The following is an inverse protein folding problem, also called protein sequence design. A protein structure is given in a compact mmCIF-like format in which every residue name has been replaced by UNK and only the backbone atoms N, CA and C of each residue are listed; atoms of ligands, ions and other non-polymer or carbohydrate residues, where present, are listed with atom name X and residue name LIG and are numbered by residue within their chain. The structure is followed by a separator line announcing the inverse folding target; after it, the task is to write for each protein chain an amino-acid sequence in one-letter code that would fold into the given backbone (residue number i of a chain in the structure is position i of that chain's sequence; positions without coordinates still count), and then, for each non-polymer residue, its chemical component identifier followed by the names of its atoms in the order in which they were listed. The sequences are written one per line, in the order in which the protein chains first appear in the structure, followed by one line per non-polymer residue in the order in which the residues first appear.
data_IF_048766024958
#
_entry.id   IF_048766024958
#
_cell.length_a   1.000
_cell.length_b   1.000
_cell.length_c   1.000
_cell.angle_alpha   90.00
_cell.angle_beta   90.00
_cell.angle_gamma   90.00
#
_symmetry.space_group_name_H-M   'P 1'
#
loop_
_entity.id
_entity.type
_entity.pdbx_description
1 polymer ?
#
# COMPACT_ATOMS: atom_id res chain seq x y z
N UNK A 1 37.50 -17.37 34.36
CA UNK A 1 36.44 -17.73 34.02
C UNK A 1 35.76 -16.35 33.14
N UNK A 2 36.20 -16.74 31.93
CA UNK A 2 35.88 -16.09 30.93
C UNK A 2 34.23 -15.57 30.15
N UNK A 3 33.74 -15.21 30.62
CA UNK A 3 32.60 -14.65 29.97
C UNK A 3 32.59 -13.85 28.95
N UNK A 4 32.22 -14.59 27.41
CA UNK A 4 32.35 -14.16 26.11
C UNK A 4 30.86 -13.43 26.06
N UNK A 5 30.70 -11.96 26.32
CA UNK A 5 29.38 -11.10 25.74
C UNK A 5 29.49 -11.84 24.30
N UNK A 6 28.54 -12.62 23.61
CA UNK A 6 27.98 -12.34 21.90
C UNK A 6 27.09 -11.15 22.23
N UNK A 7 27.72 -10.57 21.34
CA UNK A 7 26.75 -9.35 20.62
C UNK A 7 26.06 -10.03 19.55
N UNK A 8 25.13 -10.29 19.75
CA UNK A 8 24.37 -10.93 18.60
C UNK A 8 24.02 -9.98 17.94
N UNK A 9 24.50 -9.54 16.57
CA UNK A 9 24.01 -8.51 15.52
C UNK A 9 23.24 -9.40 14.70
N UNK A 10 21.45 -8.58 15.22
CA UNK A 10 20.31 -9.13 14.62
C UNK A 10 20.60 -8.06 12.98
N UNK A 11 21.22 -8.92 12.45
CA UNK A 11 20.97 -8.47 10.96
C UNK A 11 19.12 -8.43 10.43
N UNK A 12 19.12 -7.06 10.36
CA UNK A 12 17.50 -7.02 9.65
C UNK A 12 18.11 -7.40 8.29
N UNK A 13 17.63 -8.35 7.85
CA UNK A 13 17.32 -8.32 6.35
C UNK A 13 16.39 -7.97 5.41
N UNK A 14 16.89 -6.77 5.43
CA UNK A 14 15.35 -5.90 4.28
C UNK A 14 15.63 -6.29 3.26
N UNK A 15 14.38 -8.14 3.20
CA UNK A 15 13.97 -8.71 2.23
C UNK A 15 13.59 -7.53 0.96
N UNK A 16 14.22 -7.51 -0.01
CA UNK A 16 14.10 -6.08 -1.07
C UNK A 16 13.35 -7.42 -1.85
N UNK A 17 11.47 -7.20 -1.87
CA UNK A 17 11.26 -7.38 -2.43
C UNK A 17 11.25 -7.46 -4.19
N UNK A 18 11.39 -7.40 -4.70
CA UNK A 18 11.78 -7.44 -6.38
C UNK A 18 10.34 -6.69 -6.55
N UNK A 19 9.89 -5.40 -6.09
CA UNK A 19 8.81 -4.64 -6.48
C UNK A 19 8.99 -3.88 -7.40
N UNK A 20 7.58 -3.94 -7.90
CA UNK A 20 7.21 -2.55 -8.65
C UNK A 20 8.02 -1.21 -8.07
N UNK A 21 8.91 -0.02 -8.81
CA UNK A 21 8.96 0.95 -8.18
C UNK A 21 7.79 2.00 -8.38
N UNK A 22 8.03 2.55 -7.72
CA UNK A 22 7.00 3.98 -8.27
C UNK A 22 7.80 4.69 -9.67
N UNK A 23 8.69 4.74 -10.06
CA UNK A 23 9.64 4.99 -11.78
C UNK A 23 8.67 4.44 -12.25
N UNK A 24 8.35 2.95 -12.55
CA UNK A 24 7.77 2.32 -13.68
C UNK A 24 5.89 3.02 -13.63
N UNK A 25 5.48 3.87 -12.74
CA UNK A 25 4.45 4.21 -12.66
C UNK A 25 4.60 5.81 -13.71
N UNK A 26 6.03 6.33 -13.99
CA UNK A 26 5.62 7.78 -13.99
C UNK A 26 4.80 7.82 -15.86
N UNK A 27 4.75 7.09 -16.59
CA UNK A 27 3.95 7.27 -17.60
C UNK A 27 2.08 7.31 -17.57
N UNK A 28 1.68 6.99 -16.13
CA UNK A 28 0.28 7.12 -15.28
C UNK A 28 0.28 7.97 -14.46
N UNK A 29 0.93 8.14 -13.79
CA UNK A 29 1.09 8.92 -12.75
C UNK A 29 2.78 9.91 -12.51
N UNK A 30 2.66 10.45 -13.13
CA UNK A 30 4.31 11.57 -13.44
C UNK A 30 4.31 11.99 -11.99
N UNK A 31 5.44 12.96 -12.24
CA UNK A 31 6.48 13.59 -11.03
C UNK A 31 5.33 14.47 -10.35
N UNK A 32 4.58 15.38 -11.50
CA UNK A 32 3.36 16.21 -10.80
C UNK A 32 2.25 15.94 -10.37
N UNK A 33 2.22 14.53 -10.59
CA UNK A 33 0.60 13.51 -10.60
C UNK A 33 1.20 13.46 -8.90
N UNK A 34 2.35 13.03 -8.58
CA UNK A 34 2.69 12.32 -7.29
C UNK A 34 2.90 13.72 -6.45
N UNK A 35 3.14 14.82 -6.68
CA UNK A 35 3.40 16.00 -6.18
C UNK A 35 2.07 16.29 -5.52
N UNK A 36 0.80 16.51 -6.56
CA UNK A 36 -0.64 16.40 -6.16
C UNK A 36 -0.94 15.43 -5.39
N UNK A 37 -0.81 14.23 -5.16
CA UNK A 37 -1.19 13.29 -4.51
C UNK A 37 -0.50 13.64 -3.13
N UNK A 38 0.54 13.75 -3.16
CA UNK A 38 1.26 13.75 -1.56
C UNK A 38 0.93 14.85 -0.87
N UNK A 39 0.26 16.38 -1.72
CA UNK A 39 -0.34 17.41 -0.95
C UNK A 39 -1.66 17.22 -0.39
N UNK A 40 -2.59 16.48 -1.23
CA UNK A 40 -3.90 15.73 -1.30
C UNK A 40 -3.88 15.24 0.20
N UNK A 41 -2.90 13.99 0.07
CA UNK A 41 -3.06 12.86 0.56
C UNK A 41 -3.39 11.88 0.20
N UNK A 42 -4.47 11.81 -0.98
CA UNK A 42 -5.46 10.74 -1.68
C UNK A 42 -5.11 10.76 -2.95
N UNK A 43 -5.85 9.68 -3.69
CA UNK A 43 -5.92 9.17 -5.04
C UNK A 43 -7.25 9.71 -5.44
N UNK A 44 -7.79 10.96 -5.09
CA UNK A 44 -8.68 11.82 -5.73
C UNK A 44 -8.50 12.01 -7.06
N UNK A 45 -9.39 12.30 -7.68
CA UNK A 45 -9.00 12.78 -9.45
C UNK A 45 -8.57 13.86 -9.03
N UNK A 46 -7.08 13.16 -9.99
CA UNK A 46 -5.98 14.31 -10.60
C UNK A 46 -6.30 14.68 -11.99
N UNK A 47 -6.73 15.84 -12.31
CA UNK A 47 -7.05 16.43 -13.67
C UNK A 47 -6.22 15.75 -14.71
N UNK A 48 -6.22 15.47 -15.31
CA UNK A 48 -5.76 14.82 -16.55
C UNK A 48 -4.89 13.24 -16.39
N UNK A 49 -5.31 13.14 -15.20
CA UNK A 49 -4.79 11.37 -14.97
C UNK A 49 -5.40 10.11 -14.79
N UNK A 50 -5.63 9.30 -15.93
CA UNK A 50 -5.99 8.11 -15.41
C UNK A 50 -6.28 7.29 -14.23
N UNK A 51 -6.67 7.74 -13.22
CA UNK A 51 -6.78 7.33 -12.15
C UNK A 51 -7.38 5.35 -11.76
N UNK A 52 -7.36 4.68 -12.25
CA UNK A 52 -7.63 3.58 -12.81
C UNK A 52 -6.21 2.94 -12.93
N UNK A 53 -5.75 3.27 -14.01
CA UNK A 53 -4.40 2.91 -14.44
C UNK A 53 -3.27 3.45 -12.92
N UNK A 54 -3.25 4.84 -12.65
CA UNK A 54 -2.30 5.29 -11.44
C UNK A 54 -2.16 4.40 -10.10
N UNK A 55 -3.81 4.10 -10.26
CA UNK A 55 -3.98 3.80 -8.65
C UNK A 55 -3.53 1.80 -8.90
N UNK A 56 -3.71 0.94 -9.66
CA UNK A 56 -3.16 -0.06 -10.05
C UNK A 56 -2.10 -0.08 -9.79
N UNK A 57 -1.19 0.76 -10.75
CA UNK A 57 0.40 1.04 -10.80
C UNK A 57 0.88 1.24 -9.35
N UNK A 58 0.66 2.38 -8.50
CA UNK A 58 1.18 2.48 -7.65
C UNK A 58 0.70 1.89 -6.33
N UNK A 59 -0.14 1.43 -6.68
CA UNK A 59 -0.81 0.30 -5.31
C UNK A 59 0.26 -1.26 -5.50
N UNK A 60 0.65 -1.50 -6.72
CA UNK A 60 1.15 -2.53 -6.91
C UNK A 60 3.13 -1.76 -6.59
N UNK A 61 3.28 -1.14 -7.02
CA UNK A 61 4.44 -0.10 -6.80
C UNK A 61 5.07 0.31 -5.25
N UNK A 62 4.25 0.16 -4.45
CA UNK A 62 4.49 0.58 -2.98
C UNK A 62 3.76 -1.30 -2.30
N UNK A 63 3.26 -1.95 -2.82
CA UNK A 63 3.36 -3.40 -2.26
C UNK A 63 2.22 -3.31 -1.38
N UNK A 64 0.85 -2.35 -2.11
CA UNK A 64 -0.37 -2.69 -1.45
C UNK A 64 -1.30 -4.03 -1.83
N UNK A 65 -1.02 -4.07 -3.17
CA UNK A 65 -1.57 -5.14 -3.96
C UNK A 65 -0.17 -5.40 -4.38
N UNK A 66 -0.17 -7.12 -4.95
CA UNK A 66 0.65 -7.78 -5.73
C UNK A 66 0.53 -7.50 -7.52
N UNK A 67 1.54 -8.05 -7.90
CA UNK A 67 1.56 -7.93 -9.55
C UNK A 67 -0.28 -8.69 -10.20
N UNK A 68 -0.93 -9.25 -9.43
CA UNK A 68 -2.40 -9.92 -9.86
C UNK A 68 -3.64 -8.91 -9.20
N UNK A 69 -3.31 -7.79 -8.63
CA UNK A 69 -4.04 -7.38 -7.91
C UNK A 69 -4.68 -7.50 -6.56
N UNK A 70 -4.29 -8.52 -5.93
CA UNK A 70 -4.41 -8.98 -4.33
C UNK A 70 -3.94 -8.69 -3.69
N UNK A 71 -4.80 -7.73 -2.77
CA UNK A 71 -4.48 -6.84 -1.85
C UNK A 71 -3.10 -7.77 -0.70
N UNK A 72 -1.97 -7.11 -0.23
CA UNK A 72 -1.13 -7.93 0.82
C UNK A 72 -1.72 -7.49 2.34
N UNK A 73 -1.89 -8.65 2.98
CA UNK A 73 -2.50 -8.55 4.09
C UNK A 73 -1.52 -8.02 5.07
N UNK A 74 -0.37 -9.09 5.46
CA UNK A 74 0.49 -8.94 6.28
C UNK A 74 1.32 -7.40 5.58
N UNK A 75 1.47 -6.64 4.22
CA UNK A 75 2.10 -5.92 4.09
C UNK A 75 1.23 -4.25 4.82
N UNK A 76 -0.01 -4.92 5.12
CA UNK A 76 -0.60 -3.60 5.27
C UNK A 76 -1.20 -3.84 7.05
N UNK A 77 -1.03 -5.18 8.04
CA UNK A 77 -2.12 -4.32 9.19
C UNK A 77 -0.70 -4.61 9.63
N UNK A 78 0.13 -5.07 9.86
CA UNK A 78 1.42 -4.54 11.01
C UNK A 78 1.73 -3.42 10.93
N UNK A 79 1.85 -2.57 9.49
CA UNK A 79 2.12 -0.92 9.23
C UNK A 79 0.57 0.16 10.05
N UNK A 80 -0.43 -0.42 9.71
CA UNK A 80 -1.37 0.09 10.16
C UNK A 80 -1.31 0.40 11.69
N UNK A 81 -1.24 -1.25 12.30
CA UNK A 81 -1.22 -1.26 13.74
C UNK A 81 -0.30 -0.46 14.85
N UNK A 82 1.22 -0.28 13.46
CA UNK A 82 2.00 0.53 14.19
C UNK A 82 1.77 1.74 14.52
N UNK A 83 0.45 2.23 13.36
CA UNK A 83 0.44 3.67 13.55
C UNK A 83 -0.70 3.98 14.41
N UNK A 84 -1.46 2.93 14.65
CA UNK A 84 -3.04 3.14 15.38
C UNK A 84 -3.31 1.31 15.67
N UNK A 85 -3.22 1.32 16.78
CA UNK A 85 -3.55 -0.31 17.29
C UNK A 85 -4.71 -0.50 17.54
N UNK A 86 -5.29 -1.28 17.01
CA UNK A 86 -6.90 -1.63 17.07
C UNK A 86 -7.40 -3.10 16.06
N UNK A 87 -8.09 -3.84 16.52
CA UNK A 87 -8.51 -4.83 15.62
C UNK A 87 -9.44 -4.40 14.58
N UNK A 88 -9.88 -3.48 14.11
CA UNK A 88 -10.57 -3.03 13.16
C UNK A 88 -9.84 -3.16 11.39
N UNK A 89 -8.15 -3.12 11.67
CA UNK A 89 -7.43 -3.06 10.67
C UNK A 89 -7.78 -4.84 10.21
N UNK A 90 -7.34 -5.37 10.94
CA UNK A 90 -7.54 -6.93 10.29
C UNK A 90 -9.16 -7.27 9.91
N UNK A 91 -10.46 -6.90 10.68
CA UNK A 91 -11.56 -7.06 9.97
C UNK A 91 -11.56 -6.18 8.34
N UNK A 92 -11.71 -5.04 8.26
CA UNK A 92 -11.07 -4.70 7.40
C UNK A 92 -11.01 -4.78 6.33
N UNK A 93 -9.17 -5.45 6.37
CA UNK A 93 -8.71 -5.49 5.15
C UNK A 93 -8.96 -7.15 5.07
N UNK A 94 -9.13 -8.11 5.88
CA UNK A 94 -10.37 -8.98 5.50
C UNK A 94 -11.33 -9.13 4.10
N UNK A 95 -12.18 -7.77 5.05
CA UNK A 95 -13.72 -7.58 3.94
C UNK A 95 -13.43 -7.31 2.64
N UNK A 96 -12.05 -6.13 2.79
CA UNK A 96 -11.75 -5.54 0.89
C UNK A 96 -11.06 -6.52 0.38
N UNK A 97 -10.35 -7.43 0.96
CA UNK A 97 -9.30 -8.61 0.47
C UNK A 97 -11.04 -9.27 -0.66
N UNK A 98 -11.83 -9.87 0.47
CA UNK A 98 -13.14 -11.00 0.49
C UNK A 98 -13.99 -10.03 -1.20
N UNK A 99 -13.86 -8.84 -1.02
CA UNK A 99 -14.67 -7.77 -1.98
C UNK A 99 -13.78 -7.80 -3.65
N UNK A 100 -12.62 -7.70 -3.62
CA UNK A 100 -11.69 -7.42 -4.50
C UNK A 100 -11.38 -8.67 -5.31
N UNK A 101 -11.23 -9.51 -4.38
CA UNK A 101 -10.36 -10.99 -4.82
C UNK A 101 -11.25 -11.87 -6.54
N UNK A 102 -11.94 -11.44 -6.45
CA UNK A 102 -12.97 -11.80 -7.77
C UNK A 102 -13.11 -11.22 -8.88
N UNK A 103 -12.99 -9.88 -8.77
CA UNK A 103 -13.19 -9.03 -9.58
C UNK A 103 -12.08 -9.18 -11.22
N UNK A 104 -12.75 -9.13 -12.37
CA UNK A 104 -12.34 -8.79 -13.34
C UNK A 104 -12.81 -7.96 -14.50
N UNK A 105 -11.79 -7.33 -15.32
CA UNK A 105 -10.12 -7.33 -15.12
C UNK A 105 -9.67 -7.45 -13.79
N UNK A 106 -8.46 -8.12 -13.73
CA UNK A 106 -7.29 -7.29 -12.82
C UNK A 106 -7.35 -6.17 -11.93
N UNK A 107 -6.99 -5.02 -13.16
CA UNK A 107 -7.14 -3.21 -12.70
C UNK A 107 -7.81 -3.32 -11.95
N UNK A 108 -9.33 -3.83 -11.67
CA UNK A 108 -10.12 -3.56 -10.75
C UNK A 108 -9.83 -3.65 -9.95
N UNK A 109 -9.54 -4.89 -9.48
CA UNK A 109 -8.91 -5.60 -8.01
C UNK A 109 -8.35 -4.76 -7.22
N UNK A 110 -6.91 -4.15 -7.22
CA UNK A 110 -6.51 -3.05 -6.86
C UNK A 110 -7.74 -1.81 -6.76
N UNK A 111 -8.47 -1.25 -7.87
CA UNK A 111 -9.29 0.23 -7.21
C UNK A 111 -10.47 -0.32 -6.62
N UNK A 112 -10.95 -1.69 -6.70
CA UNK A 112 -11.94 -1.99 -5.72
C UNK A 112 -11.58 -2.22 -4.07
N UNK A 113 -10.34 -2.76 -3.98
CA UNK A 113 -9.51 -2.66 -2.74
C UNK A 113 -9.60 -1.57 -2.26
N UNK A 114 -8.88 -0.32 -2.91
CA UNK A 114 -8.93 0.93 -2.72
C UNK A 114 -10.19 1.66 -2.08
N UNK A 115 -11.24 1.41 -2.94
CA UNK A 115 -12.21 1.75 -3.24
C UNK A 115 -13.22 1.61 -1.51
N UNK A 116 -12.97 0.14 -1.28
CA UNK A 116 -13.57 -0.50 -0.16
C UNK A 116 -12.63 -0.12 1.06
N UNK A 117 -11.46 -0.23 1.45
CA UNK A 117 -10.74 0.47 2.63
C UNK A 117 -10.86 2.04 2.77
N UNK A 118 -11.28 2.71 1.92
CA UNK A 118 -11.34 4.04 2.33
C UNK A 118 -12.59 4.44 2.52
N UNK A 119 -13.25 3.35 2.78
CA UNK A 119 -15.13 3.41 3.21
C UNK A 119 -14.83 2.97 4.39
N UNK A 120 -13.73 2.39 5.13
CA UNK A 120 -13.84 1.83 6.53
C UNK A 120 -13.75 2.69 7.73
N UNK A 121 -13.33 2.53 9.05
CA UNK A 121 -12.94 2.94 9.76
C UNK A 121 -11.45 2.90 9.92
N UNK A 122 -10.98 2.18 9.23
CA UNK A 122 -9.55 2.15 8.57
C UNK A 122 -8.83 3.20 8.06
N UNK A 123 -9.54 3.99 7.15
CA UNK A 123 -9.15 4.54 6.10
C UNK A 123 -8.08 5.59 6.55
N UNK A 124 -8.10 6.31 7.86
CA UNK A 124 -7.39 7.26 8.13
C UNK A 124 -5.99 6.63 8.46
N UNK A 125 -5.67 5.17 8.81
CA UNK A 125 -4.54 5.05 9.30
C UNK A 125 -4.14 3.97 7.37
N UNK A 126 -4.78 3.87 7.12
CA UNK A 126 -4.41 2.89 5.66
C UNK A 126 -3.95 4.04 5.02
N UNK A 127 -4.55 5.46 4.88
CA UNK A 127 -3.81 6.76 3.83
C UNK A 127 -2.63 7.37 4.35
N UNK A 128 -2.21 7.07 6.13
CA UNK A 128 -1.01 7.62 6.22
C UNK A 128 -0.12 6.42 6.03
N UNK A 129 -0.42 5.07 6.07
CA UNK A 129 0.55 3.67 5.51
C UNK A 129 0.75 3.99 4.31
N UNK A 130 -0.42 4.51 3.11
CA UNK A 130 0.32 5.07 1.69
C UNK A 130 1.01 5.85 1.34
N UNK A 131 0.35 7.20 2.33
CA UNK A 131 1.27 8.02 1.44
C UNK A 131 2.62 7.97 2.25
N UNK A 132 3.13 7.06 3.77
CA UNK A 132 4.35 7.37 3.62
C UNK A 132 5.55 6.34 2.88
N UNK A 133 5.11 5.33 2.01
CA UNK A 133 5.27 4.56 0.97
C UNK A 133 5.12 5.38 -0.51
N UNK A 134 4.28 6.42 -0.72
CA UNK A 134 4.26 7.11 -1.94
C UNK A 134 4.89 8.55 -2.16
N UNK A 135 5.17 9.32 -0.80
CA UNK A 135 5.61 10.17 -0.46
C UNK A 135 6.81 10.53 0.05
N UNK A 136 7.51 9.24 0.53
CA UNK A 136 8.70 9.23 1.18
C UNK A 136 10.53 9.04 0.23
#
# INVERSE_FOLDING_TARGET
MWKSTALTLLAIVLVQVAGYSLDQCKSVFSDSAKKQFCKTKRFETIPGVDMDKALDCVLQAVNVVDKTGYANYHGLHQPMNNIEQHRKHDYNLEICIGKSFRLEPKIKRANAFYKCIMNTDSKDTFKKVLNARVCN
#
